data_IF_563077635115
#
_entry.id   IF_563077635115
#
_cell.length_a   1.000
_cell.length_b   1.000
_cell.length_c   1.000
_cell.angle_alpha   90.00
_cell.angle_beta   90.00
_cell.angle_gamma   90.00
#
_symmetry.space_group_name_H-M   'P 1'
#
loop_
_entity.id
_entity.type
_entity.pdbx_description
1 polymer ?
#
# COMPACT_ATOMS: atom_id res chain seq x y z
N UNK A 1 24.26 -21.44 -13.80
CA UNK A 1 23.76 -22.20 -12.35
C UNK A 1 21.87 -21.96 -12.55
N UNK A 2 21.71 -22.80 -12.19
CA UNK A 2 20.07 -22.57 -12.29
C UNK A 2 19.22 -21.41 -11.32
N UNK A 3 18.37 -20.74 -11.77
CA UNK A 3 17.58 -19.35 -11.28
C UNK A 3 17.70 -20.27 -10.05
N UNK A 4 18.15 -18.95 -9.06
CA UNK A 4 17.73 -19.27 -7.27
C UNK A 4 16.27 -19.02 -6.79
N UNK A 5 15.54 -20.44 -6.23
CA UNK A 5 14.13 -19.72 -6.28
C UNK A 5 13.73 -18.86 -5.04
N UNK A 6 13.25 -17.70 -5.02
CA UNK A 6 13.25 -16.61 -3.99
C UNK A 6 12.47 -16.64 -2.89
N UNK A 7 12.54 -16.66 -1.66
CA UNK A 7 12.41 -16.99 -0.54
C UNK A 7 12.37 -19.05 -0.29
N UNK A 8 13.49 -19.24 -1.17
CA UNK A 8 13.89 -21.38 -0.58
C UNK A 8 14.78 -21.01 -0.21
N UNK A 9 15.02 -22.03 0.67
CA UNK A 9 16.61 -22.36 0.91
C UNK A 9 17.23 -23.37 -0.55
N UNK A 10 18.63 -23.15 -0.55
CA UNK A 10 19.10 -23.80 -0.71
C UNK A 10 18.89 -25.91 -1.02
N UNK A 11 17.91 -25.95 0.11
CA UNK A 11 17.93 -27.26 0.56
C UNK A 11 16.14 -27.76 0.39
N UNK A 12 15.71 -26.52 -0.64
CA UNK A 12 14.33 -26.31 -0.75
C UNK A 12 13.01 -26.07 0.36
N UNK A 13 13.74 -25.54 1.08
CA UNK A 13 12.14 -25.33 2.97
C UNK A 13 12.32 -23.90 1.91
N UNK A 14 11.11 -23.29 2.36
CA UNK A 14 10.41 -22.00 2.59
C UNK A 14 11.49 -21.31 3.16
N UNK A 15 12.11 -20.39 3.24
CA UNK A 15 12.78 -19.45 4.20
C UNK A 15 11.59 -17.93 4.48
N UNK A 16 11.24 -18.43 5.90
CA UNK A 16 10.08 -17.98 6.33
C UNK A 16 10.26 -16.11 6.89
N UNK A 17 11.64 -16.52 7.10
CA UNK A 17 12.62 -15.04 8.03
C UNK A 17 12.85 -14.49 6.38
N UNK A 18 13.40 -14.88 5.45
CA UNK A 18 12.60 -13.86 4.40
C UNK A 18 12.19 -13.13 3.75
N UNK A 19 10.88 -13.81 3.55
CA UNK A 19 9.38 -14.09 3.66
C UNK A 19 9.04 -12.40 4.57
N UNK A 20 9.57 -12.66 5.61
CA UNK A 20 8.80 -11.11 6.77
C UNK A 20 10.18 -9.89 6.61
N UNK A 21 10.96 -10.49 6.27
CA UNK A 21 11.52 -9.08 5.78
C UNK A 21 11.38 -8.37 4.27
N UNK A 22 10.13 -9.10 3.34
CA UNK A 22 10.11 -8.59 2.10
C UNK A 22 9.13 -8.22 2.55
N UNK A 23 7.92 -8.44 3.24
CA UNK A 23 6.61 -8.18 3.55
C UNK A 23 6.38 -6.69 4.54
N UNK A 24 7.33 -6.81 5.34
CA UNK A 24 7.58 -5.25 5.95
C UNK A 24 7.40 -3.92 4.80
N UNK A 25 8.54 -4.07 4.50
CA UNK A 25 8.29 -2.51 3.35
C UNK A 25 7.20 -2.76 2.83
N UNK A 26 6.64 -3.62 2.18
CA UNK A 26 4.83 -3.37 1.45
C UNK A 26 3.77 -3.23 2.66
N UNK A 27 4.46 -3.99 3.80
CA UNK A 27 3.31 -3.52 4.55
C UNK A 27 3.06 -2.18 4.89
N UNK A 28 4.46 -1.25 4.77
CA UNK A 28 4.91 0.31 5.43
C UNK A 28 4.14 1.49 4.55
N UNK A 29 4.41 0.85 3.37
CA UNK A 29 3.86 1.34 2.19
C UNK A 29 2.16 1.27 2.06
N UNK A 30 1.62 0.09 2.22
CA UNK A 30 0.19 0.23 2.46
C UNK A 30 -0.62 1.03 3.41
N UNK A 31 0.17 0.89 4.66
CA UNK A 31 -0.33 1.69 5.79
C UNK A 31 0.28 3.30 5.50
N UNK A 32 1.21 3.60 4.48
CA UNK A 32 0.95 4.80 4.32
C UNK A 32 0.12 5.86 3.97
N UNK A 33 -0.44 5.03 2.30
CA UNK A 33 -1.58 4.92 1.36
C UNK A 33 -2.31 5.33 2.87
N UNK A 34 -2.96 3.95 3.02
CA UNK A 34 -4.06 4.33 3.99
C UNK A 34 -3.97 5.17 4.80
N UNK A 35 -3.18 5.59 5.61
CA UNK A 35 -3.25 6.83 6.60
C UNK A 35 -3.34 7.87 5.82
N UNK A 36 -2.90 8.12 4.29
CA UNK A 36 -2.94 9.16 3.69
C UNK A 36 -4.11 9.75 3.27
N UNK A 37 -4.89 8.42 2.62
CA UNK A 37 -6.37 8.09 2.54
C UNK A 37 -7.19 8.75 3.28
N UNK A 38 -6.81 7.83 5.03
CA UNK A 38 -7.80 8.02 6.10
C UNK A 38 -8.13 9.76 6.23
N UNK A 39 -6.96 10.87 6.08
CA UNK A 39 -7.41 12.28 6.08
C UNK A 39 -8.40 13.04 5.80
N UNK A 40 -8.81 13.14 4.32
CA UNK A 40 -9.28 13.86 3.82
C UNK A 40 -10.61 12.64 4.15
N UNK A 41 -10.95 11.85 4.28
CA UNK A 41 -12.01 10.45 4.89
C UNK A 41 -12.45 11.11 6.22
N UNK A 42 -11.66 11.23 6.98
CA UNK A 42 -11.84 11.59 8.32
C UNK A 42 -12.54 13.13 8.74
N UNK A 43 -11.83 13.94 7.91
CA UNK A 43 -12.16 15.08 7.50
C UNK A 43 -13.43 15.64 7.26
N UNK A 44 -13.91 14.94 5.78
CA UNK A 44 -15.42 14.33 5.67
C UNK A 44 -16.26 14.18 6.54
N UNK A 45 -16.06 13.18 7.23
CA UNK A 45 -16.89 12.91 8.58
C UNK A 45 -17.16 13.64 9.59
N UNK A 46 -15.77 14.14 9.99
CA UNK A 46 -15.73 15.81 11.17
C UNK A 46 -16.76 16.65 10.47
N UNK A 47 -16.68 17.09 9.40
CA UNK A 47 -17.18 18.54 9.03
C UNK A 47 -18.50 18.35 8.17
N UNK A 48 -19.24 16.88 7.86
CA UNK A 48 -20.56 16.71 7.97
C UNK A 48 -21.56 16.13 9.06
N UNK A 49 -20.73 15.56 9.87
CA UNK A 49 -21.04 14.93 11.21
C UNK A 49 -21.22 15.51 12.34
N UNK A 50 -20.17 16.19 12.32
CA UNK A 50 -19.53 16.54 14.15
C UNK A 50 -20.23 18.94 13.34
N UNK A 51 -20.39 19.28 12.36
CA UNK A 51 -20.12 20.40 12.14
C UNK A 51 -21.58 20.93 11.47
N UNK A 52 -22.24 19.80 10.99
CA UNK A 52 -23.34 20.13 9.82
C UNK A 52 -23.16 21.31 9.13
N UNK A 53 -21.85 21.03 8.34
CA UNK A 53 -21.45 21.85 7.38
C UNK A 53 -22.27 21.12 5.92
N UNK A 54 -22.35 21.94 5.14
CA UNK A 54 -22.99 21.82 3.52
C UNK A 54 -22.58 20.52 3.33
N UNK A 55 -23.24 19.63 2.48
CA UNK A 55 -23.23 18.89 1.85
C UNK A 55 -22.42 19.25 0.40
N UNK A 56 -21.89 20.25 0.15
CA UNK A 56 -20.58 20.50 -0.87
C UNK A 56 -19.30 20.22 -0.50
N UNK A 57 -19.25 19.53 0.38
CA UNK A 57 -18.06 18.95 0.69
C UNK A 57 -18.04 17.42 0.42
N UNK A 58 -18.98 16.69 0.69
CA UNK A 58 -19.35 15.68 0.61
C UNK A 58 -18.54 14.93 -0.68
N UNK A 59 -18.79 15.50 -1.94
CA UNK A 59 -18.41 15.39 -3.13
C UNK A 59 -16.69 15.12 -3.22
N UNK A 60 -16.01 16.84 -3.50
CA UNK A 60 -14.78 16.60 -3.31
C UNK A 60 -13.80 15.79 -2.90
N UNK A 61 -14.21 15.71 -1.28
CA UNK A 61 -13.47 15.34 -0.08
C UNK A 61 -13.27 13.49 -0.51
N UNK A 62 -14.81 12.74 -1.00
CA UNK A 62 -14.89 11.38 -1.31
C UNK A 62 -14.11 11.73 -2.67
N UNK A 63 -14.00 12.52 -3.58
CA UNK A 63 -13.09 12.28 -5.12
C UNK A 63 -11.30 12.04 -4.60
N UNK A 64 -10.93 13.63 -3.74
CA UNK A 64 -9.74 13.42 -2.71
C UNK A 64 -9.53 12.17 -2.71
N UNK A 65 -10.03 11.54 -1.51
CA UNK A 65 -10.09 9.91 -0.95
C UNK A 65 -9.94 9.09 -2.05
N UNK A 66 -10.67 9.30 -3.50
CA UNK A 66 -10.58 7.77 -4.29
C UNK A 66 -9.22 8.06 -4.96
N UNK A 67 -8.64 9.36 -5.46
CA UNK A 67 -7.69 10.11 -5.94
C UNK A 67 -6.05 9.11 -5.30
N UNK A 68 -6.06 9.67 -3.67
CA UNK A 68 -4.93 9.22 -2.86
C UNK A 68 -5.00 7.40 -3.03
N UNK A 69 -6.05 7.06 -2.88
CA UNK A 69 -6.02 5.53 -2.99
C UNK A 69 -5.40 4.70 -4.49
N UNK A 70 -6.28 5.19 -5.31
CA UNK A 70 -6.16 5.05 -6.48
C UNK A 70 -4.45 5.02 -7.19
N UNK A 71 -3.86 6.62 -6.80
CA UNK A 71 -2.67 6.46 -6.90
C UNK A 71 -1.59 5.89 -6.64
N UNK A 72 -2.02 5.69 -5.00
CA UNK A 72 -1.20 4.99 -3.95
C UNK A 72 -1.21 3.58 -4.12
N UNK A 73 -2.51 3.04 -4.47
CA UNK A 73 -2.47 1.43 -5.16
C UNK A 73 -1.53 1.43 -6.15
N UNK A 74 -1.34 1.95 -6.91
CA UNK A 74 -0.35 2.13 -8.22
C UNK A 74 0.95 2.47 -7.70
N UNK A 75 1.59 2.74 -6.93
CA UNK A 75 2.26 3.36 -6.45
C UNK A 75 3.19 1.63 -5.68
N UNK A 76 2.09 1.39 -4.59
CA UNK A 76 2.04 -0.46 -3.95
C UNK A 76 2.60 -1.55 -5.21
N UNK A 77 2.00 -1.27 -6.40
CA UNK A 77 2.02 -1.96 -7.21
C UNK A 77 3.08 -2.43 -7.98
N UNK A 78 3.37 -0.89 -8.38
CA UNK A 78 4.93 -0.54 -8.63
C UNK A 78 6.28 -0.88 -8.20
N UNK A 79 5.92 -0.41 -6.57
CA UNK A 79 7.00 -1.37 -5.82
C UNK A 79 7.04 -2.84 -5.96
N UNK A 80 5.88 -3.50 -5.91
CA UNK A 80 5.76 -4.84 -5.85
C UNK A 80 6.93 -5.52 -6.98
N UNK A 81 6.34 -4.69 -8.09
CA UNK A 81 7.12 -5.28 -9.61
C UNK A 81 8.20 -5.35 -9.29
N UNK A 82 9.16 -4.03 -9.17
CA UNK A 82 10.38 -3.27 -8.55
C UNK A 82 10.72 -4.35 -7.92
N UNK A 83 10.17 -4.89 -6.94
CA UNK A 83 11.02 -5.46 -5.52
C UNK A 83 10.86 -7.11 -6.04
N UNK A 84 10.16 -7.42 -6.45
CA UNK A 84 9.92 -8.87 -8.09
C UNK A 84 11.34 -9.24 -8.97
N UNK A 85 11.16 -8.01 -9.36
CA UNK A 85 12.94 -8.11 -10.59
C UNK A 85 14.03 -7.93 -10.11
N UNK A 86 14.34 -7.32 -8.68
CA UNK A 86 15.23 -7.34 -7.71
C UNK A 86 15.88 -8.49 -7.23
N UNK A 87 14.59 -9.46 -6.77
CA UNK A 87 14.83 -11.10 -6.06
C UNK A 87 14.73 -11.89 -7.40
N UNK A 88 14.31 -11.61 -8.41
CA UNK A 88 14.85 -12.57 -9.81
C UNK A 88 15.93 -12.42 -10.32
N UNK A 89 17.05 -11.23 -10.43
CA UNK A 89 17.92 -11.06 -10.66
C UNK A 89 19.38 -11.32 -9.43
N UNK A 90 18.67 -11.33 -8.14
CA UNK A 90 19.74 -12.04 -7.09
C UNK A 90 20.89 -12.37 -6.97
#
# INVERSE_FOLDING_TARGET
MPPSKPFFTPDGELDLPRVLVEVVPLAKLVVAVGVTAAIPAVLQYLLVELVAVTPLFIVPLSLVTQFVLAVGTAFVLLYVVARANQLANA
#
